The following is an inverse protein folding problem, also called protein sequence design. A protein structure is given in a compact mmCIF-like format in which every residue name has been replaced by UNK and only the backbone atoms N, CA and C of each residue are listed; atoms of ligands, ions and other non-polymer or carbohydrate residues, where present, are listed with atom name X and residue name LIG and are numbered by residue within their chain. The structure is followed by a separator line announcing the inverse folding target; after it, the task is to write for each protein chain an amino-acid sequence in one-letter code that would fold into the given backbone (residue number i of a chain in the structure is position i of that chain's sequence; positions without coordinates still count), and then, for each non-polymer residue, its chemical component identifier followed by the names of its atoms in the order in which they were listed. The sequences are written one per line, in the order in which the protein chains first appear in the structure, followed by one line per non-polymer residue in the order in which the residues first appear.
data_IF_256688327655
#
_entry.id   IF_256688327655
#
_cell.length_a   1.000
_cell.length_b   1.000
_cell.length_c   1.000
_cell.angle_alpha   90.00
_cell.angle_beta   90.00
_cell.angle_gamma   90.00
#
_symmetry.space_group_name_H-M   'P 1'
#
loop_
_entity.id
_entity.type
_entity.pdbx_description
1 polymer ?
#
# COMPACT_ATOMS: atom_id res chain seq x y z
N UNK A 1 11.70 -30.78 -6.02
CA UNK A 1 11.39 -29.47 -6.52
C UNK A 1 11.00 -28.02 -6.67
N UNK A 2 11.68 -27.46 -8.34
CA UNK A 2 11.75 -25.76 -7.87
C UNK A 2 11.30 -25.46 -8.61
N UNK A 3 10.24 -24.33 -8.09
CA UNK A 3 9.22 -23.41 -8.50
C UNK A 3 9.49 -21.74 -7.35
N UNK A 4 8.58 -21.14 -8.55
CA UNK A 4 8.59 -19.38 -8.25
C UNK A 4 7.23 -18.90 -8.57
N UNK A 5 6.91 -18.19 -7.95
CA UNK A 5 5.61 -17.06 -7.96
C UNK A 5 6.22 -15.99 -8.99
N UNK A 6 5.96 -15.53 -9.73
CA UNK A 6 6.05 -14.50 -10.83
C UNK A 6 5.88 -13.00 -10.08
N UNK A 7 6.58 -12.38 -10.08
CA UNK A 7 5.43 -11.05 -9.79
C UNK A 7 4.48 -10.68 -10.58
N UNK A 8 4.41 -10.90 -11.89
CA UNK A 8 3.26 -10.92 -12.22
C UNK A 8 2.06 -11.42 -11.71
N UNK A 9 2.31 -12.70 -10.85
CA UNK A 9 1.21 -13.09 -10.15
C UNK A 9 0.45 -12.04 -9.12
N UNK A 10 1.44 -11.76 -8.33
CA UNK A 10 1.42 -10.56 -7.48
C UNK A 10 0.73 -9.10 -7.93
N UNK A 11 1.56 -9.28 -8.90
CA UNK A 11 0.71 -7.48 -9.72
C UNK A 11 -0.97 -7.79 -9.77
N UNK A 12 -1.03 -8.88 -10.11
CA UNK A 12 -2.70 -9.72 -11.04
C UNK A 12 -3.63 -9.52 -9.32
N UNK A 13 -2.85 -9.88 -8.58
CA UNK A 13 -3.73 -10.37 -7.21
C UNK A 13 -3.97 -8.31 -6.49
N UNK A 14 -2.99 -7.73 -6.78
CA UNK A 14 -3.07 -6.59 -6.28
C UNK A 14 -3.67 -5.31 -7.26
N UNK A 15 -3.83 -5.80 -8.59
CA UNK A 15 -4.95 -5.41 -9.88
C UNK A 15 -6.43 -6.07 -9.12
N UNK A 16 -6.06 -6.88 -9.17
CA UNK A 16 -7.83 -7.39 -8.73
C UNK A 16 -8.29 -6.75 -6.77
N UNK A 17 -7.49 -6.82 -6.25
CA UNK A 17 -8.00 -6.33 -4.95
C UNK A 17 -8.06 -4.54 -5.38
N UNK A 18 -7.33 -3.73 -5.98
CA UNK A 18 -7.74 -2.31 -6.05
C UNK A 18 -9.31 -2.17 -7.32
N UNK A 19 -9.68 -3.20 -8.06
CA UNK A 19 -10.26 -3.42 -8.99
C UNK A 19 -11.73 -3.85 -7.84
N UNK A 20 -11.81 -4.40 -7.30
CA UNK A 20 -13.09 -4.74 -6.25
C UNK A 20 -13.36 -3.43 -5.20
N UNK A 21 -13.13 -2.29 -5.11
CA UNK A 21 -13.13 -0.95 -4.64
C UNK A 21 -14.47 -0.33 -5.82
N UNK A 22 -14.25 -0.74 -7.09
CA UNK A 22 -15.05 -0.21 -8.06
C UNK A 22 -15.72 -0.76 -8.83
N UNK A 23 -15.71 -2.24 -8.53
CA UNK A 23 -16.55 -2.76 -9.43
C UNK A 23 -18.84 -2.64 -9.59
N UNK A 24 -18.93 -2.94 -10.99
CA UNK A 24 -20.44 -2.84 -10.85
C UNK A 24 -21.05 -3.29 -10.21
N UNK A 25 -21.00 -4.97 -9.66
CA UNK A 25 -21.43 -5.74 -8.28
C UNK A 25 -20.51 -5.32 -6.98
N UNK A 26 -20.85 -4.00 -6.76
CA UNK A 26 -19.59 -3.30 -5.43
C UNK A 26 -19.46 -4.37 -4.35
N UNK A 27 -18.42 -4.62 -4.34
CA UNK A 27 -17.42 -4.72 -3.00
C UNK A 27 -17.42 -4.00 -1.59
N UNK A 28 -18.01 -3.63 -1.06
CA UNK A 28 -17.87 -2.62 -0.02
C UNK A 28 -16.93 -3.35 1.12
N UNK A 29 -15.78 -2.19 1.28
CA UNK A 29 -15.07 -2.25 2.04
C UNK A 29 -15.05 -1.14 3.45
N UNK A 30 -15.10 -1.64 4.58
CA UNK A 30 -15.12 -0.44 5.32
C UNK A 30 -14.13 -1.05 6.43
N UNK A 31 -13.03 0.16 6.98
CA UNK A 31 -12.29 0.17 8.02
C UNK A 31 -12.68 0.50 9.32
N UNK A 32 -12.57 -0.13 10.25
CA UNK A 32 -13.26 0.09 11.64
C UNK A 32 -12.45 -0.04 12.46
N UNK A 33 -12.79 1.30 13.71
CA UNK A 33 -11.78 1.19 14.96
C UNK A 33 -12.88 0.44 16.13
N UNK A 34 -12.14 -0.04 17.30
CA UNK A 34 -12.79 -0.84 17.88
C UNK A 34 -11.98 -0.94 19.14
N UNK A 35 -12.02 -1.72 20.27
CA UNK A 35 -11.49 -1.95 21.59
C UNK A 35 -10.84 -1.09 22.27
N UNK A 36 -12.13 -0.41 22.78
CA UNK A 36 -12.16 0.81 23.73
C UNK A 36 -11.37 -0.01 25.16
N UNK A 37 -11.36 -0.71 25.33
CA UNK A 37 -10.89 -1.79 26.63
C UNK A 37 -9.60 -1.39 26.18
N UNK A 38 -9.01 -1.31 27.61
CA UNK A 38 -7.34 -1.55 27.75
C UNK A 38 -7.02 -2.82 27.85
N UNK A 39 -5.64 -2.96 27.02
CA UNK A 39 -5.17 -4.29 26.95
C UNK A 39 -4.46 -4.57 28.53
N UNK A 40 -4.71 -6.10 28.91
CA UNK A 40 -4.54 -6.31 30.16
C UNK A 40 -4.19 -7.95 30.71
N UNK A 41 -3.61 -8.39 31.55
CA UNK A 41 -3.14 -10.16 31.11
C UNK A 41 -4.78 -10.69 31.56
N UNK A 42 -5.85 -9.91 31.59
CA UNK A 42 -7.17 -10.54 32.00
C UNK A 42 -8.04 -9.81 31.32
N UNK A 43 -7.48 -9.26 29.97
CA UNK A 43 -8.55 -8.44 29.04
C UNK A 43 -7.90 -8.54 28.17
N UNK A 44 -7.83 -10.26 27.01
CA UNK A 44 -6.58 -10.47 25.83
C UNK A 44 -5.13 -10.31 25.92
N UNK A 45 -4.69 -10.24 26.91
CA UNK A 45 -3.44 -10.31 27.09
C UNK A 45 -2.74 -8.90 26.97
N UNK A 46 -1.30 -8.43 26.95
CA UNK A 46 -0.49 -8.06 26.66
C UNK A 46 -0.65 -6.70 27.73
N UNK A 47 -0.05 -5.89 27.42
CA UNK A 47 -0.57 -3.92 27.54
C UNK A 47 -0.75 -2.75 26.62
N UNK A 48 -1.16 -1.68 27.32
CA UNK A 48 -1.05 -0.69 26.12
C UNK A 48 0.19 -0.20 25.90
N UNK A 49 1.40 -1.10 26.44
CA UNK A 49 2.74 -0.28 25.88
C UNK A 49 3.22 -1.05 25.04
N UNK A 50 2.58 -2.75 25.19
CA UNK A 50 3.07 -3.82 24.58
C UNK A 50 1.90 -4.27 24.20
N UNK A 51 1.13 -4.03 23.00
CA UNK A 51 -0.38 -4.45 22.44
C UNK A 51 0.15 -6.08 22.37
N UNK A 52 -1.23 -6.97 22.26
CA UNK A 52 -0.64 -8.49 22.32
C UNK A 52 -0.79 -8.73 20.29
N UNK A 53 0.26 -9.49 19.96
CA UNK A 53 -0.05 -9.76 18.95
C UNK A 53 -1.42 -10.12 18.17
N UNK A 54 -2.15 -9.69 17.32
CA UNK A 54 -3.27 -10.20 16.87
C UNK A 54 -3.25 -11.93 16.29
N UNK A 55 -4.64 -12.62 16.55
CA UNK A 55 -4.24 -14.17 16.75
C UNK A 55 -5.46 -14.09 15.69
N UNK A 56 -5.25 -15.00 14.62
CA UNK A 56 -6.17 -15.65 13.09
C UNK A 56 -7.34 -16.68 13.61
N UNK A 57 -7.87 -16.32 14.29
CA UNK A 57 -9.24 -17.36 14.52
C UNK A 57 -10.66 -17.11 15.04
N UNK A 58 -11.64 -17.87 14.72
CA UNK A 58 -13.06 -17.43 14.65
C UNK A 58 -13.70 -16.76 16.23
N UNK A 59 -13.03 -17.42 17.14
CA UNK A 59 -13.29 -16.36 18.74
C UNK A 59 -12.67 -15.23 18.66
N UNK A 60 -11.49 -14.85 18.27
CA UNK A 60 -11.19 -13.74 17.68
C UNK A 60 -11.83 -12.52 16.81
N UNK A 61 -11.89 -13.26 15.80
CA UNK A 61 -12.84 -12.50 14.95
C UNK A 61 -14.51 -12.42 15.43
N UNK A 62 -14.96 -13.02 16.44
CA UNK A 62 -16.20 -12.84 16.83
C UNK A 62 -15.93 -11.79 18.17
N UNK A 63 -14.78 -11.70 18.75
CA UNK A 63 -14.44 -10.07 19.41
C UNK A 63 -14.22 -8.80 18.87
N UNK A 64 -13.40 -9.40 17.97
CA UNK A 64 -13.63 -7.82 17.18
C UNK A 64 -14.84 -6.84 16.81
N UNK A 65 -15.61 -7.94 16.59
CA UNK A 65 -17.02 -7.18 16.28
C UNK A 65 -17.67 -6.65 17.93
N UNK A 66 -17.49 -7.51 18.58
CA UNK A 66 -18.39 -7.50 19.76
C UNK A 66 -17.39 -6.00 20.54
N UNK A 67 -16.49 -5.53 20.22
CA UNK A 67 -15.97 -4.04 20.50
C UNK A 67 -15.26 -3.11 20.18
N UNK A 68 -16.03 -3.53 18.29
CA UNK A 68 -16.23 -2.12 17.43
C UNK A 68 -16.98 -1.74 17.80
N UNK A 69 -16.30 0.09 17.62
CA UNK A 69 -17.11 1.22 17.80
C UNK A 69 -17.63 1.21 16.34
N UNK A 70 -17.05 1.81 15.36
CA UNK A 70 -17.58 2.26 14.13
C UNK A 70 -16.55 1.88 12.62
N UNK A 71 -17.30 1.81 11.62
CA UNK A 71 -17.00 2.03 10.73
C UNK A 71 -16.98 2.44 9.59
N UNK A 72 -16.10 2.95 8.54
CA UNK A 72 -16.34 4.25 7.43
C UNK A 72 -15.57 3.27 6.56
N UNK A 73 -16.51 3.63 5.26
CA UNK A 73 -16.47 2.86 3.70
C UNK A 73 -15.24 3.50 3.35
N UNK A 74 -14.49 2.42 2.84
CA UNK A 74 -12.92 3.08 1.81
C UNK A 74 -13.62 2.79 0.35
N UNK A 75 -13.49 3.48 -0.44
CA UNK A 75 -14.16 3.88 -1.52
C UNK A 75 -12.74 3.50 -2.49
N UNK A 76 -12.99 3.48 -3.77
CA UNK A 76 -11.91 3.75 -4.80
C UNK A 76 -10.86 4.94 -4.53
N UNK A 77 -11.27 6.05 -4.39
CA UNK A 77 -10.22 7.33 -4.61
C UNK A 77 -9.45 6.94 -2.70
N UNK A 78 -9.80 6.30 -2.07
CA UNK A 78 -9.03 6.24 -1.06
C UNK A 78 -7.73 4.75 -1.23
N UNK A 79 -7.91 4.40 -2.31
CA UNK A 79 -7.04 3.21 -2.07
C UNK A 79 -6.23 3.76 -3.61
N UNK A 80 -4.92 3.71 -3.76
CA UNK A 80 -3.42 3.69 -4.58
C UNK A 80 -3.16 2.75 -4.47
N UNK A 81 -1.86 2.33 -5.48
CA UNK A 81 -0.95 1.26 -6.10
C UNK A 81 0.54 2.55 -5.64
N UNK A 82 0.99 1.69 -4.37
CA UNK A 82 2.27 2.25 -3.96
C UNK A 82 3.34 1.10 -4.10
N UNK A 83 4.68 1.57 -4.25
CA UNK A 83 5.79 1.00 -3.96
C UNK A 83 6.68 1.63 -2.73
N UNK A 84 7.84 0.93 -2.51
CA UNK A 84 8.76 0.98 -1.18
C UNK A 84 9.42 2.63 -1.70
N UNK A 85 9.53 3.47 -1.19
CA UNK A 85 10.01 4.72 -1.44
C UNK A 85 11.26 5.01 -0.93
N UNK A 86 11.83 5.49 -1.79
CA UNK A 86 13.61 5.66 -2.45
C UNK A 86 13.68 7.14 -2.69
N UNK A 87 13.86 7.78 -1.71
CA UNK A 87 14.60 9.45 -2.10
C UNK A 87 15.68 9.31 -2.87
N UNK A 88 15.99 10.69 -3.75
CA UNK A 88 17.16 10.54 -4.40
C UNK A 88 17.95 11.18 -3.02
N UNK A 89 19.63 10.89 -2.58
CA UNK A 89 20.47 11.23 -2.41
C UNK A 89 21.47 11.54 -2.47
N UNK A 90 22.37 12.90 -2.69
CA UNK A 90 23.62 12.61 -3.40
C UNK A 90 24.46 11.78 -2.52
N UNK A 91 25.45 10.92 -3.42
CA UNK A 91 26.61 10.35 -2.77
C UNK A 91 26.42 8.84 -2.46
N UNK A 92 25.24 8.76 -2.89
CA UNK A 92 24.40 7.21 -2.84
C UNK A 92 24.34 6.91 -4.67
N UNK A 93 24.93 5.36 -4.81
CA UNK A 93 25.17 4.65 -5.47
C UNK A 93 23.46 3.73 -5.66
N UNK A 94 23.17 3.80 -6.58
CA UNK A 94 21.62 3.68 -6.95
C UNK A 94 21.88 2.19 -8.08
N UNK A 95 21.30 1.41 -8.36
CA UNK A 95 20.81 0.40 -9.35
C UNK A 95 20.48 0.91 -10.47
N UNK A 96 20.50 0.53 -11.50
CA UNK A 96 19.88 0.73 -13.06
C UNK A 96 18.82 -0.49 -13.37
N UNK A 97 18.22 -0.12 -14.59
CA UNK A 97 17.44 -1.18 -15.09
C UNK A 97 17.94 -2.54 -15.71
N UNK A 98 17.60 -3.28 -15.37
CA UNK A 98 18.33 -4.64 -15.74
C UNK A 98 17.71 -5.52 -15.72
N UNK A 99 17.47 -6.81 -17.70
CA UNK A 99 16.14 -7.84 -18.01
C UNK A 99 16.47 -9.12 -16.88
N UNK A 100 17.69 -9.00 -16.77
CA UNK A 100 18.53 -10.52 -16.83
C UNK A 100 18.94 -10.56 -15.54
N UNK A 101 18.78 -9.54 -13.95
CA UNK A 101 19.21 -10.02 -13.07
C UNK A 101 18.95 -11.35 -12.51
N UNK A 102 20.29 -12.42 -11.94
CA UNK A 102 20.08 -13.63 -11.17
C UNK A 102 21.13 -13.73 -10.15
N UNK A 103 20.88 -15.07 -9.37
CA UNK A 103 22.04 -15.04 -8.71
C UNK A 103 23.13 -14.89 -9.06
N UNK A 104 23.41 -14.89 -10.82
CA UNK A 104 24.62 -15.20 -11.47
C UNK A 104 24.81 -13.92 -11.39
N UNK A 105 24.27 -13.06 -11.85
CA UNK A 105 24.24 -11.70 -12.11
C UNK A 105 23.39 -10.63 -11.53
N UNK A 106 24.04 -10.17 -10.41
CA UNK A 106 22.90 -9.17 -9.23
C UNK A 106 23.45 -7.67 -9.42
N UNK A 107 22.49 -6.74 -9.05
CA UNK A 107 22.57 -5.81 -8.96
C UNK A 107 23.49 -5.27 -7.87
N UNK A 108 24.72 -4.13 -7.96
CA UNK A 108 24.81 -3.23 -7.01
C UNK A 108 24.87 -3.54 -5.65
N UNK A 109 23.44 -2.83 -5.64
CA UNK A 109 22.47 -3.55 -4.39
C UNK A 109 23.09 -5.04 -3.83
N UNK A 110 23.22 -6.06 -4.61
CA UNK A 110 22.69 -7.54 -3.84
C UNK A 110 21.76 -7.60 -4.67
N UNK A 111 21.00 -7.41 -5.48
CA UNK A 111 19.73 -7.44 -5.02
C UNK A 111 19.47 -8.53 -6.62
N UNK A 112 18.86 -9.54 -6.72
CA UNK A 112 19.19 -10.80 -7.68
C UNK A 112 17.82 -10.87 -8.67
N UNK A 113 16.78 -9.84 -8.27
CA UNK A 113 15.56 -9.26 -9.34
C UNK A 113 15.71 -7.87 -9.32
N UNK A 114 15.05 -7.34 -10.82
CA UNK A 114 15.05 -6.30 -10.88
C UNK A 114 13.72 -5.22 -9.74
N UNK A 115 12.52 -6.49 -8.87
CA UNK A 115 11.87 -5.18 -8.62
C UNK A 115 12.63 -5.52 -6.69
N UNK A 116 13.81 -6.23 -6.65
CA UNK A 116 14.45 -6.17 -5.54
C UNK A 116 15.54 -5.06 -5.31
N UNK A 117 15.88 -4.52 -6.53
CA UNK A 117 16.58 -3.59 -6.77
C UNK A 117 16.55 -1.77 -6.78
N UNK A 118 16.81 -1.06 -6.68
CA UNK A 118 17.08 0.22 -6.08
C UNK A 118 16.74 0.94 -7.30
N UNK A 119 16.61 0.68 -8.09
CA UNK A 119 15.98 1.86 -9.90
C UNK A 119 15.62 2.84 -10.04
N UNK A 120 14.61 2.83 -8.64
CA UNK A 120 14.04 3.67 -9.10
C UNK A 120 14.36 5.41 -7.68
N UNK A 121 13.75 6.03 -7.92
CA UNK A 121 13.94 7.22 -7.13
C UNK A 121 12.84 8.35 -7.04
N UNK A 122 12.56 8.86 -6.09
CA UNK A 122 11.77 10.14 -6.26
C UNK A 122 12.84 11.17 -5.72
N UNK A 123 12.99 12.52 -6.23
CA UNK A 123 13.37 13.86 -5.51
C UNK A 123 12.35 14.84 -4.78
N UNK A 124 13.16 15.59 -4.41
CA UNK A 124 12.49 16.70 -2.95
C UNK A 124 11.59 17.16 -3.98
N UNK A 125 11.29 17.53 -5.38
CA UNK A 125 10.51 17.71 -5.84
C UNK A 125 9.22 17.06 -6.24
N UNK A 126 8.99 15.72 -5.73
CA UNK A 126 7.87 15.05 -5.91
C UNK A 126 8.22 14.41 -7.78
N UNK A 127 9.38 14.61 -8.47
CA UNK A 127 9.79 13.58 -9.75
C UNK A 127 10.60 12.20 -9.20
N UNK A 128 9.38 11.32 -9.77
CA UNK A 128 10.09 10.17 -9.96
C UNK A 128 10.62 9.81 -11.30
N UNK A 129 11.98 8.96 -10.75
CA UNK A 129 13.27 8.29 -12.22
C UNK A 129 13.68 7.23 -12.13
N UNK A 130 13.37 6.89 -12.95
CA UNK A 130 13.79 5.46 -13.57
C UNK A 130 15.64 5.45 -13.85
N UNK A 131 16.33 4.86 -13.17
CA UNK A 131 17.70 5.01 -13.15
C UNK A 131 18.22 4.24 -14.10
N UNK A 132 18.78 4.19 -15.43
CA UNK A 132 18.85 3.72 -16.70
C UNK A 132 19.94 3.46 -16.73
N UNK A 133 21.47 4.05 -16.09
CA UNK A 133 22.74 3.66 -16.02
C UNK A 133 23.03 4.23 -14.98
N UNK A 134 23.82 3.74 -14.04
CA UNK A 134 24.55 3.83 -12.80
C UNK A 134 25.93 4.42 -12.92
N UNK A 135 26.38 4.80 -13.76
CA UNK A 135 28.34 5.03 -13.96
C UNK A 135 29.10 4.10 -13.72
N UNK A 136 28.71 2.58 -13.83
CA UNK A 136 29.80 1.91 -13.28
C UNK A 136 29.41 1.91 -12.28
N UNK A 137 28.57 2.13 -11.57
CA UNK A 137 28.58 1.44 -9.59
C UNK A 137 29.32 2.67 -8.84
N UNK A 138 29.50 3.90 -9.82
CA UNK A 138 29.96 5.06 -8.97
C UNK A 138 28.78 5.75 -8.16
N UNK A 139 28.70 6.81 -7.15
CA UNK A 139 27.90 7.32 -6.44
C UNK A 139 27.28 8.31 -7.16
N UNK A 140 25.91 8.37 -7.51
CA UNK A 140 25.73 9.82 -7.67
C UNK A 140 25.83 11.17 -7.18
N UNK A 141 26.21 12.17 -8.00
CA UNK A 141 26.34 13.41 -7.22
C UNK A 141 25.21 14.62 -7.75
N UNK A 142 24.61 14.43 -8.83
CA UNK A 142 23.62 15.34 -9.31
C UNK A 142 22.49 14.92 -9.88
N UNK A 143 21.43 15.61 -8.87
CA UNK A 143 19.87 15.76 -8.88
C UNK A 143 19.32 15.08 -10.09
N UNK A 144 18.91 14.51 -10.95
CA UNK A 144 17.67 14.61 -11.92
C UNK A 144 16.65 15.94 -12.23
N UNK A 145 16.60 16.65 -13.13
CA UNK A 145 15.49 17.08 -13.23
C UNK A 145 14.94 17.29 -14.31
N UNK A 146 15.45 16.79 -15.43
CA UNK A 146 14.68 17.06 -17.12
C UNK A 146 12.80 15.83 -16.61
N UNK A 147 11.84 16.54 -17.32
CA UNK A 147 11.05 15.51 -17.18
C UNK A 147 10.50 15.40 -18.77
N UNK A 148 11.51 15.27 -19.62
CA UNK A 148 11.25 14.97 -21.33
C UNK A 148 11.50 13.47 -21.31
N UNK A 149 11.04 12.87 -22.75
CA UNK A 149 10.37 11.60 -22.92
C UNK A 149 12.00 10.61 -23.24
N UNK A 150 13.34 11.21 -23.05
CA UNK A 150 14.54 10.65 -23.61
C UNK A 150 15.35 10.54 -22.49
N UNK A 151 16.18 9.50 -21.91
CA UNK A 151 16.65 9.64 -21.01
C UNK A 151 17.52 10.79 -20.95
N UNK A 152 18.38 11.31 -20.12
CA UNK A 152 19.69 12.47 -19.70
C UNK A 152 20.39 12.31 -18.75
N UNK A 153 21.68 12.60 -19.14
CA UNK A 153 22.89 12.64 -17.88
C UNK A 153 22.49 14.28 -17.20
N UNK A 154 22.75 14.03 -15.60
CA UNK A 154 22.49 15.22 -14.96
C UNK A 154 23.78 16.00 -14.87
N UNK A 155 24.50 15.06 -15.22
CA UNK A 155 26.26 15.75 -15.22
C UNK A 155 27.06 14.79 -14.65
N UNK A 156 26.71 14.02 -14.43
CA UNK A 156 27.71 12.94 -13.30
C UNK A 156 27.77 10.99 -13.97
N UNK A 157 27.21 10.94 -15.26
CA UNK A 157 27.24 10.42 -15.64
C UNK A 157 26.41 8.87 -15.47
N UNK A 158 25.34 9.60 -14.67
CA UNK A 158 24.26 8.28 -14.48
C UNK A 158 23.18 8.88 -15.54
N UNK A 159 22.52 7.77 -16.10
CA UNK A 159 21.32 7.87 -17.27
C UNK A 159 20.28 7.68 -16.36
N UNK A 160 19.36 8.90 -16.34
CA UNK A 160 17.98 8.61 -15.30
C UNK A 160 16.71 9.15 -17.04
N UNK A 161 15.77 8.72 -16.44
CA UNK A 161 14.50 8.99 -17.18
C UNK A 161 13.20 9.04 -16.10
N UNK A 162 12.59 10.21 -16.99
CA UNK A 162 11.52 10.84 -16.10
C UNK A 162 10.18 9.62 -16.08
N UNK A 163 9.39 9.24 -15.20
CA UNK A 163 8.57 8.72 -15.25
C UNK A 163 7.27 9.63 -15.03
N UNK A 164 7.22 10.33 -14.06
CA UNK A 164 5.72 11.14 -13.83
C UNK A 164 6.23 12.03 -12.13
N UNK A 165 5.69 12.76 -12.06
CA UNK A 165 5.71 13.90 -10.97
C UNK A 165 4.04 13.05 -10.28
N UNK A 166 4.29 13.01 -9.03
CA UNK A 166 3.07 13.63 -8.11
C UNK A 166 2.72 14.08 -8.04
N UNK A 167 1.17 14.71 -7.84
CA UNK A 167 -0.02 15.48 -7.42
C UNK A 167 -0.19 15.79 -5.88
N UNK A 168 -0.48 17.01 -5.79
CA UNK A 168 -0.68 17.31 -4.37
C UNK A 168 -1.56 16.45 -3.28
N UNK A 169 -2.54 16.21 -4.26
CA UNK A 169 -3.48 14.81 -3.58
C UNK A 169 -2.54 13.44 -3.48
N UNK A 170 -1.91 13.06 -3.96
CA UNK A 170 -1.12 11.68 -4.23
C UNK A 170 -0.52 12.18 -2.56
N UNK A 171 0.29 13.40 -2.71
CA UNK A 171 1.34 13.29 -1.76
C UNK A 171 0.77 13.52 -0.46
N UNK A 172 -0.72 13.69 -0.40
CA UNK A 172 -0.94 14.56 1.01
C UNK A 172 -1.65 12.84 1.39
N UNK A 173 -2.44 12.10 0.26
CA UNK A 173 -2.79 11.06 0.59
C UNK A 173 -1.94 9.74 0.93
N UNK A 174 -1.38 9.62 -0.06
CA UNK A 174 -0.44 8.29 -0.36
C UNK A 174 0.52 8.16 0.06
N UNK A 175 1.79 9.53 -0.08
CA UNK A 175 3.17 9.41 0.40
C UNK A 175 3.23 9.15 2.10
N UNK A 176 4.00 7.95 2.35
CA UNK A 176 4.91 7.89 3.54
C UNK A 176 6.08 8.06 3.71
N UNK A 177 6.56 7.92 4.69
CA UNK A 177 8.28 7.71 5.72
C UNK A 177 8.65 6.55 4.28
N UNK A 178 7.88 5.16 4.21
CA UNK A 178 8.29 3.90 3.70
C UNK A 178 8.13 3.69 2.34
N UNK A 179 6.95 4.10 2.00
CA UNK A 179 5.73 3.88 0.87
C UNK A 179 5.50 5.18 -0.11
N UNK A 180 5.73 5.30 -1.45
CA UNK A 180 5.39 6.54 -2.61
C UNK A 180 4.19 5.47 -3.39
N UNK A 181 3.42 6.28 -3.82
CA UNK A 181 2.21 6.57 -4.84
C UNK A 181 2.95 5.87 -6.53
N UNK A 182 2.21 5.02 -7.01
CA UNK A 182 2.65 5.19 -8.53
C UNK A 182 1.41 5.36 -9.57
N UNK A 183 1.93 6.52 -9.93
CA UNK A 183 0.45 6.81 -10.95
C UNK A 183 0.68 5.70 -12.36
N UNK A 184 -0.72 5.23 -12.64
CA UNK A 184 -1.65 4.68 -13.78
C UNK A 184 -1.12 5.52 -14.99
N UNK A 185 -0.30 4.82 -16.03
CA UNK A 185 -0.07 5.76 -17.47
C UNK A 185 -1.49 4.85 -18.48
N UNK A 186 -1.79 3.88 -18.07
CA UNK A 186 -3.17 3.27 -18.59
C UNK A 186 -4.44 3.65 -18.30
N UNK A 187 -4.81 4.64 -17.32
CA UNK A 187 -6.28 5.25 -17.52
C UNK A 187 -7.25 4.74 -16.13
N UNK A 188 -6.87 3.54 -15.79
CA UNK A 188 -7.55 3.16 -14.57
C UNK A 188 -7.44 3.61 -13.51
N UNK A 189 -6.69 4.93 -13.19
CA UNK A 189 -6.79 5.91 -12.39
C UNK A 189 -6.34 7.34 -13.04
N UNK A 190 -7.62 8.23 -13.31
CA UNK A 190 -8.12 9.81 -13.68
C UNK A 190 -7.01 10.73 -13.35
N UNK A 191 -5.99 10.36 -13.18
CA UNK A 191 -5.15 11.49 -12.98
C UNK A 191 -4.01 12.05 -14.30
N UNK A 192 -4.31 13.65 -13.80
CA UNK A 192 -3.56 14.53 -14.67
C UNK A 192 -2.22 14.21 -15.25
N UNK A 193 -1.55 13.17 -15.12
CA UNK A 193 -0.64 12.99 -15.76
C UNK A 193 -0.55 11.08 -16.47
N UNK A 194 -1.28 11.27 -17.35
CA UNK A 194 -0.55 10.79 -18.32
C UNK A 194 0.10 11.52 -19.41
N UNK A 195 1.63 11.27 -18.60
CA UNK A 195 2.46 11.76 -19.53
C UNK A 195 2.85 11.73 -20.95
N UNK A 196 3.65 12.37 -21.24
CA UNK A 196 4.02 12.04 -22.54
C UNK A 196 5.18 10.69 -22.87
N UNK A 197 5.38 10.33 -21.69
CA UNK A 197 6.50 9.44 -21.76
C UNK A 197 5.32 8.31 -21.72
N UNK A 198 4.33 7.97 -21.46
CA UNK A 198 3.85 6.33 -22.37
C UNK A 198 3.54 6.65 -23.53
N UNK A 199 3.14 7.53 -24.10
CA UNK A 199 2.90 7.55 -25.66
C UNK A 199 4.43 7.32 -26.49
N UNK A 200 5.64 7.74 -25.73
CA UNK A 200 6.91 7.64 -26.30
C UNK A 200 7.66 6.69 -26.20
N UNK A 201 7.28 5.70 -25.73
CA UNK A 201 7.48 4.30 -25.12
C UNK A 201 7.43 3.53 -26.50
N UNK A 202 8.89 2.48 -26.58
CA UNK A 202 9.02 2.25 -27.73
C UNK A 202 9.52 0.30 -26.70
N UNK A 203 8.90 -0.14 -27.50
CA UNK A 203 8.49 -1.50 -27.23
C UNK A 203 10.20 -2.52 -27.81
N UNK A 204 10.45 -2.86 -26.38
CA UNK A 204 11.83 -3.93 -26.30
C UNK A 204 13.24 -3.16 -27.12
N UNK A 205 13.22 -1.40 -26.67
CA UNK A 205 14.08 -1.07 -27.32
C UNK A 205 15.94 -1.57 -26.34
N UNK A 206 16.96 -1.80 -27.41
CA UNK A 206 17.97 -1.80 -26.62
C UNK A 206 18.83 -0.53 -26.35
N UNK A 207 18.81 0.06 -24.83
CA UNK A 207 19.79 1.71 -24.34
C UNK A 207 20.89 1.57 -24.45
N UNK A 208 21.76 -0.12 -23.97
CA UNK A 208 22.64 -0.35 -23.56
C UNK A 208 23.27 -1.62 -23.27
N UNK A 209 24.20 -1.87 -24.19
CA UNK A 209 24.75 -2.97 -23.85
C UNK A 209 26.42 -2.85 -22.71
N UNK A 210 26.40 -4.03 -22.04
CA UNK A 210 27.47 -4.68 -21.20
C UNK A 210 28.35 -5.61 -21.70
N UNK A 211 29.83 -5.16 -21.54
CA UNK A 211 30.45 -6.16 -21.70
C UNK A 211 31.06 -7.32 -20.51
N UNK A 212 30.49 -8.15 -21.16
CA UNK A 212 30.36 -9.37 -19.71
C UNK A 212 31.75 -10.14 -20.12
N UNK A 213 32.46 -9.93 -21.10
CA UNK A 213 34.04 -10.68 -21.54
C UNK A 213 34.50 -9.88 -22.97
N UNK A 214 35.57 -8.66 -23.08
CA UNK A 214 36.72 -7.93 -23.37
C UNK A 214 36.58 -8.93 -25.20
N UNK A 215 37.05 -10.43 -24.56
CA UNK A 215 37.75 -11.11 -25.82
C UNK A 215 39.13 -10.82 -25.98
N UNK A 216 40.00 -11.71 -26.99
CA UNK A 216 41.46 -11.21 -27.53
C UNK A 216 41.70 -11.10 -28.58
N UNK A 217 42.53 -10.35 -28.72
CA UNK A 217 43.20 -10.99 -30.27
C UNK A 217 42.65 -10.26 -31.30
N UNK A 218 42.06 -9.12 -31.03
CA UNK A 218 41.14 -8.46 -32.46
C UNK A 218 41.81 -7.15 -32.70
N UNK A 219 41.51 -7.23 -33.88
CA UNK A 219 42.23 -5.31 -34.77
C UNK A 219 41.28 -4.64 -33.99
N UNK A 220 42.19 -3.55 -33.75
CA UNK A 220 41.97 -2.30 -32.95
C UNK A 220 41.28 -1.43 -33.66
N UNK A 221 40.26 -1.10 -33.78
CA UNK A 221 39.76 -0.01 -34.34
C UNK A 221 38.33 0.43 -33.57
N UNK A 222 37.54 1.38 -34.48
CA UNK A 222 35.90 1.76 -34.28
C UNK A 222 35.04 1.31 -35.35
N UNK A 223 34.40 0.01 -35.32
CA UNK A 223 33.55 -0.44 -36.22
C UNK A 223 31.93 0.01 -35.57
N UNK A 224 31.65 0.68 -36.53
CA UNK A 224 30.45 1.89 -36.67
C UNK A 224 29.37 0.89 -37.67
N UNK A 225 27.74 0.69 -36.94
CA UNK A 225 26.81 0.16 -37.40
C UNK A 225 26.69 -1.44 -37.66
N UNK A 226 27.29 -1.43 -36.73
CA UNK A 226 27.38 -3.22 -36.23
C UNK A 226 25.80 -3.55 -35.71
N UNK A 227 25.05 -4.78 -36.48
CA UNK A 227 23.89 -4.92 -36.32
C UNK A 227 23.86 -5.25 -35.15
N UNK A 228 22.74 -5.17 -33.99
CA UNK A 228 22.46 -5.75 -32.73
C UNK A 228 21.62 -6.66 -33.28
N UNK A 229 21.78 -7.91 -33.39
CA UNK A 229 21.40 -9.09 -34.13
C UNK A 229 20.01 -9.34 -33.03
N UNK A 230 19.13 -10.60 -33.35
CA UNK A 230 18.01 -10.84 -32.20
C UNK A 230 16.65 -10.86 -32.97
N UNK A 231 15.47 -11.13 -32.38
CA UNK A 231 13.98 -10.97 -32.48
C UNK A 231 13.36 -9.45 -33.02
N UNK A 232 13.89 -8.57 -32.70
CA UNK A 232 14.15 -7.19 -33.11
C UNK A 232 13.98 -6.09 -34.31
N UNK A 233 14.00 -5.43 -34.25
CA UNK A 233 14.45 -4.46 -35.51
C UNK A 233 15.13 -3.29 -35.81
N UNK A 234 16.15 -2.79 -36.30
CA UNK A 234 16.56 -1.67 -36.71
C UNK A 234 17.96 -1.23 -35.48
N UNK A 235 17.97 -2.23 -34.48
CA UNK A 235 19.15 -1.98 -33.75
C UNK A 235 20.72 -2.09 -34.35
N UNK A 236 20.97 -1.03 -33.88
CA UNK A 236 22.72 -0.93 -34.16
C UNK A 236 23.46 0.00 -33.24
N UNK A 237 25.02 -0.65 -33.18
CA UNK A 237 25.72 -0.21 -32.31
C UNK A 237 27.05 0.20 -32.89
N UNK A 238 27.68 1.00 -31.99
CA UNK A 238 29.61 1.07 -32.35
C UNK A 238 30.20 0.47 -31.67
N UNK A 239 31.26 -0.05 -31.71
CA UNK A 239 32.31 -1.29 -31.14
C UNK A 239 33.35 -0.71 -31.31
N UNK A 240 34.28 -0.33 -29.82
CA UNK A 240 35.34 0.10 -30.15
C UNK A 240 36.61 -0.98 -29.47
N UNK A 241 37.60 -1.27 -30.17
CA UNK A 241 38.74 -2.20 -29.63
C UNK A 241 40.00 -1.93 -29.72
N UNK A 242 40.49 -1.80 -28.56
CA UNK A 242 41.92 -0.91 -28.29
C UNK A 242 42.60 -2.53 -27.40
N UNK A 243 43.95 -2.18 -27.81
CA UNK A 243 44.71 -3.51 -27.23
C UNK A 243 44.16 -4.70 -27.63
N UNK A 244 43.44 -4.95 -28.38
CA UNK A 244 43.29 -6.39 -29.18
C UNK A 244 41.84 -6.49 -28.16
N UNK A 245 41.27 -5.82 -27.03
CA UNK A 245 40.13 -5.98 -26.39
C UNK A 245 38.94 -5.04 -26.53
N UNK A 246 37.62 -5.77 -26.51
CA UNK A 246 36.97 -4.62 -26.73
C UNK A 246 36.85 -3.34 -25.54
N UNK A 247 36.86 -2.45 -25.72
CA UNK A 247 36.48 -1.58 -24.68
C UNK A 247 35.42 -0.70 -24.15
N UNK A 248 35.03 -0.26 -25.91
CA UNK A 248 33.58 0.63 -25.49
C UNK A 248 32.19 -0.23 -27.05
N UNK A 249 30.97 -0.15 -25.34
CA UNK A 249 30.04 -0.49 -27.17
C UNK A 249 28.99 0.75 -26.43
N UNK A 250 28.58 1.30 -27.76
CA UNK A 250 27.96 2.48 -27.97
C UNK A 250 26.78 2.02 -28.73
N UNK A 251 25.39 2.06 -27.96
CA UNK A 251 23.99 2.07 -29.22
C UNK A 251 23.80 3.15 -29.74
N UNK A 252 23.53 3.42 -31.34
CA UNK A 252 23.50 3.91 -32.32
C UNK A 252 22.20 4.28 -32.27
N UNK A 253 21.28 3.14 -32.63
CA UNK A 253 19.88 3.22 -32.65
C UNK A 253 19.61 1.90 -31.65
N UNK A 254 18.50 2.29 -31.09
CA UNK A 254 18.17 1.72 -30.08
C UNK A 254 17.12 0.07 -30.76
N UNK A 255 16.47 0.48 -31.76
CA UNK A 255 15.74 -0.69 -32.22
C UNK A 255 14.36 -0.47 -31.52
N UNK A 256 13.73 -1.76 -32.18
CA UNK A 256 12.04 -1.72 -31.47
C UNK A 256 11.96 -3.55 -31.63
N UNK A 257 11.23 -4.12 -30.74
CA UNK A 257 10.30 -5.10 -30.75
C UNK A 257 11.48 -6.35 -30.17
N UNK A 258 12.52 -6.12 -29.66
CA UNK A 258 13.69 -7.26 -29.11
C UNK A 258 12.73 -7.51 -27.88
N UNK A 259 13.05 -8.95 -27.88
CA UNK A 259 13.00 -10.25 -26.62
C UNK A 259 14.20 -10.41 -26.42
N UNK A 260 14.89 -10.84 -27.05
CA UNK A 260 16.48 -11.35 -27.05
C UNK A 260 17.58 -9.80 -27.90
N UNK A 261 18.63 -9.90 -27.49
CA UNK A 261 19.69 -8.89 -28.66
C UNK A 261 20.85 -9.92 -28.12
N UNK A 262 22.04 -9.95 -29.39
CA UNK A 262 22.98 -9.83 -29.39
C UNK A 262 23.72 -9.40 -30.20
N UNK A 263 24.92 -9.00 -29.90
CA UNK A 263 26.16 -8.31 -31.10
C UNK A 263 27.24 -9.62 -31.26
N UNK A 264 27.16 -9.70 -32.48
CA UNK A 264 28.53 -11.07 -33.08
C UNK A 264 29.38 -9.96 -33.46
N UNK A 265 30.69 -9.97 -32.62
CA UNK A 265 31.52 -9.30 -32.67
C UNK A 265 32.21 -10.21 -33.92
N UNK A 266 32.99 -11.18 -34.06
CA UNK A 266 33.56 -12.21 -34.57
C UNK A 266 33.03 -11.75 -36.20
N UNK A 267 31.90 -11.88 -36.15
CA UNK A 267 30.90 -11.49 -37.79
C UNK A 267 31.43 -9.97 -38.29
N UNK A 268 31.86 -9.11 -37.51
CA UNK A 268 32.07 -7.87 -37.81
C UNK A 268 33.47 -8.06 -38.98
N UNK A 269 32.42 -7.17 -40.49
CA UNK A 269 34.11 -6.71 -41.39
C UNK A 269 35.26 -6.56 -40.93
N UNK A 270 36.40 -6.83 -40.85
CA UNK A 270 37.51 -6.56 -40.52
C UNK A 270 37.94 -6.30 -38.94
N UNK A 271 37.14 -7.11 -38.31
CA UNK A 271 37.62 -7.15 -36.95
C UNK A 271 38.89 -8.31 -36.39
N UNK A 272 39.67 -9.15 -37.28
CA UNK A 272 40.02 -9.89 -37.46
C UNK A 272 39.80 -11.74 -36.75
N UNK A 273 40.43 -12.85 -36.65
CA UNK A 273 40.52 -13.79 -36.17
C UNK A 273 40.26 -13.56 -34.39
N UNK A 274 39.47 -13.83 -33.42
CA UNK A 274 40.16 -13.46 -32.14
C UNK A 274 40.48 -14.89 -31.30
N UNK A 275 41.43 -14.84 -30.44
CA UNK A 275 41.96 -16.04 -29.67
C UNK A 275 41.18 -16.22 -28.33
N UNK A 276 40.37 -14.87 -28.14
CA UNK A 276 39.31 -15.54 -27.70
C UNK A 276 38.20 -14.54 -27.87
N UNK A 277 36.47 -14.88 -27.56
CA UNK A 277 35.73 -13.86 -28.51
C UNK A 277 35.07 -12.94 -27.37
N UNK A 278 34.37 -12.20 -27.49
CA UNK A 278 33.67 -11.36 -26.83
C UNK A 278 32.08 -11.48 -26.60
N UNK A 279 31.69 -11.22 -25.24
CA UNK A 279 30.68 -11.76 -24.67
C UNK A 279 29.98 -10.46 -24.46
N UNK A 280 29.01 -9.66 -25.73
CA UNK A 280 28.54 -8.32 -25.04
C UNK A 280 27.24 -8.92 -24.43
N UNK A 281 26.50 -8.33 -23.53
CA UNK A 281 25.03 -8.43 -23.10
C UNK A 281 24.26 -7.18 -23.47
N UNK A 282 23.22 -7.11 -24.74
CA UNK A 282 22.53 -6.08 -24.64
C UNK A 282 20.82 -6.04 -23.80
N UNK A 283 21.04 -5.03 -23.21
CA UNK A 283 19.92 -4.49 -22.09
C UNK A 283 18.64 -4.49 -22.74
N UNK A 284 17.63 -5.57 -23.00
CA UNK A 284 16.11 -5.82 -23.00
C UNK A 284 15.45 -4.55 -22.77
N UNK A 285 14.82 -3.24 -23.21
CA UNK A 285 13.43 -2.84 -22.39
C UNK A 285 12.14 -3.65 -22.11
N UNK A 286 11.13 -3.17 -21.32
CA UNK A 286 10.33 -3.94 -21.04
C UNK A 286 9.40 -3.87 -22.25
N UNK A 287 8.45 -5.04 -22.42
CA UNK A 287 7.35 -4.86 -23.39
C UNK A 287 6.59 -3.55 -23.40
N UNK A 288 6.07 -3.07 -24.86
CA UNK A 288 5.57 -1.92 -24.46
C UNK A 288 6.56 -0.56 -24.03
N UNK A 289 7.28 -0.67 -23.64
CA UNK A 289 8.45 -0.16 -23.43
C UNK A 289 8.58 0.81 -21.88
N UNK A 290 9.92 1.68 -21.80
CA UNK A 290 10.14 2.68 -20.16
C UNK A 290 8.51 3.80 -20.55
N UNK A 291 8.05 3.41 -19.04
CA UNK A 291 7.11 4.33 -19.14
C UNK A 291 5.93 4.12 -19.33
N UNK A 292 5.50 2.90 -20.50
CA UNK A 292 4.45 2.61 -21.05
C UNK A 292 3.37 1.92 -20.01
N UNK A 293 3.63 0.88 -18.81
CA UNK A 293 2.86 0.62 -17.68
C UNK A 293 3.66 0.71 -16.52
N UNK A 294 3.54 2.31 -15.61
CA UNK A 294 4.17 2.07 -14.48
C UNK A 294 4.07 1.09 -13.41
N UNK A 295 2.83 0.88 -13.43
CA UNK A 295 2.58 -0.19 -12.39
C UNK A 295 3.35 -1.07 -12.70
N UNK A 296 3.15 -1.97 -13.66
CA UNK A 296 3.63 -3.12 -14.11
C UNK A 296 5.43 -3.14 -14.07
N UNK A 297 5.94 -2.02 -14.80
CA UNK A 297 7.34 -1.38 -14.71
C UNK A 297 8.03 -1.58 -13.12
N UNK A 298 7.30 -0.86 -12.86
CA UNK A 298 7.81 -0.26 -11.14
C UNK A 298 8.08 -2.09 -10.18
N UNK A 299 6.89 -2.49 -10.34
CA UNK A 299 6.59 -3.89 -9.33
C UNK A 299 5.47 -3.19 -8.18
N UNK A 300 4.57 -2.30 -8.72
CA UNK A 300 3.38 -1.96 -7.85
C UNK A 300 2.62 -2.86 -7.64
N UNK A 301 2.91 -3.64 -6.56
CA UNK A 301 2.40 -5.21 -6.03
C UNK A 301 1.99 -4.95 -4.37
N UNK A 302 2.20 -3.55 -4.51
CA UNK A 302 0.92 -2.78 -3.06
C UNK A 302 0.56 -2.26 -3.58
N UNK A 303 -0.94 -2.46 -2.23
CA UNK A 303 -1.99 -1.58 -2.66
C UNK A 303 -2.00 -0.50 -0.74
N UNK A 304 -2.01 0.29 -1.27
CA UNK A 304 -2.49 1.40 0.04
C UNK A 304 -3.65 1.65 0.11
N UNK A 305 -4.55 1.32 0.84
CA UNK A 305 -5.91 2.03 1.81
C UNK A 305 -5.70 3.46 2.38
N UNK A 306 -6.30 4.79 2.68
CA UNK A 306 -6.16 5.91 3.33
C UNK A 306 -7.59 6.36 3.68
N UNK A 307 -7.75 6.41 4.80
CA UNK A 307 -8.84 6.75 5.33
C UNK A 307 -8.88 7.94 6.91
N UNK A 308 -9.96 8.18 6.66
CA UNK A 308 -9.29 9.73 7.26
C UNK A 308 -10.83 9.91 8.83
N UNK A 309 -10.54 9.59 9.70
CA UNK A 309 -11.39 9.68 10.55
C UNK A 309 -11.28 11.25 11.07
N UNK A 310 -12.83 11.84 10.95
CA UNK A 310 -12.63 13.14 11.35
C UNK A 310 -13.87 14.09 12.52
N UNK A 311 -13.30 13.84 13.65
CA UNK A 311 -14.04 14.44 15.00
C UNK A 311 -15.36 13.57 15.10
N UNK A 312 -16.55 13.68 15.10
CA UNK A 312 -18.08 13.13 15.33
C UNK A 312 -18.73 12.80 14.09
N UNK A 313 -18.11 12.65 12.88
CA UNK A 313 -18.51 12.09 11.64
C UNK A 313 -19.48 10.96 11.85
N UNK A 314 -20.79 10.83 10.86
CA UNK A 314 -21.65 9.50 10.39
C UNK A 314 -22.71 10.66 11.46
N UNK A 315 -22.76 11.66 11.85
CA UNK A 315 -24.13 11.90 12.99
C UNK A 315 -23.51 11.75 14.07
N UNK A 316 -22.27 11.26 14.20
CA UNK A 316 -21.94 10.94 16.06
C UNK A 316 -21.03 9.36 16.09
N UNK A 317 -21.66 8.07 15.14
CA UNK A 317 -20.99 7.43 15.01
C UNK A 317 -19.83 7.35 15.33
N UNK A 318 -18.84 8.00 14.88
CA UNK A 318 -17.54 8.26 15.26
C UNK A 318 -16.94 8.72 16.78
N UNK A 319 -17.34 8.30 18.01
CA UNK A 319 -16.89 9.15 19.28
C UNK A 319 -15.40 9.27 19.46
N UNK A 320 -15.70 11.02 20.10
CA UNK A 320 -14.74 11.39 19.84
C UNK A 320 -13.82 11.88 21.66
N UNK A 321 -14.36 11.39 22.22
CA UNK A 321 -14.10 11.55 23.89
C UNK A 321 -13.69 9.59 24.37
N UNK A 322 -12.99 9.17 23.67
CA UNK A 322 -12.60 7.89 23.69
C UNK A 322 -11.32 7.48 22.89
N UNK A 323 -10.87 6.23 23.78
CA UNK A 323 -9.42 6.04 22.90
C UNK A 323 -9.88 4.95 22.08
N UNK A 324 -9.25 4.01 20.94
CA UNK A 324 -9.75 2.66 20.45
C UNK A 324 -7.99 2.48 20.35
N UNK A 325 -8.17 1.06 20.22
CA UNK A 325 -6.69 0.30 20.16
C UNK A 325 -6.66 -0.94 19.15
N UNK A 326 -7.35 -1.07 18.38
CA UNK A 326 -7.80 -1.52 17.16
C UNK A 326 -8.37 -1.20 16.05
N UNK A 327 -7.78 -1.22 15.17
CA UNK A 327 -7.94 -1.07 13.48
C UNK A 327 -7.91 -2.30 12.88
N UNK A 328 -9.34 -2.41 11.84
CA UNK A 328 -9.66 -3.73 11.11
C UNK A 328 -10.14 -3.11 9.68
N UNK A 329 -9.94 -3.96 8.88
CA UNK A 329 -10.82 -4.36 7.51
C UNK A 329 -11.87 -5.07 7.26
N UNK A 330 -13.30 -4.72 6.97
CA UNK A 330 -14.59 -5.67 7.24
C UNK A 330 -14.75 -5.52 5.61
N UNK A 331 -14.71 -6.42 4.92
CA UNK A 331 -15.86 -6.51 3.61
C UNK A 331 -17.44 -7.32 3.42
N UNK A 332 -17.86 -6.34 3.05
CA UNK A 332 -19.49 -6.82 2.98
C UNK A 332 -20.24 -6.63 4.10
N UNK A 333 -20.30 -5.86 4.65
CA UNK A 333 -20.93 -5.87 6.18
C UNK A 333 -22.42 -5.74 5.93
N UNK A 334 -23.41 -6.23 6.73
CA UNK A 334 -24.96 -6.13 6.65
C UNK A 334 -25.10 -4.53 6.94
N UNK A 335 -26.35 -4.28 6.74
CA UNK A 335 -26.71 -3.51 8.06
C UNK A 335 -27.96 -4.10 8.78
N UNK A 336 -28.52 -3.88 10.35
CA UNK A 336 -28.48 -4.25 11.22
C UNK A 336 -29.87 -4.65 10.89
N UNK A 337 -30.26 -5.97 11.45
CA UNK A 337 -31.60 -6.66 11.10
C UNK A 337 -31.71 -6.85 9.76
N UNK A 338 -30.59 -6.81 8.63
CA UNK A 338 -31.18 -7.31 7.22
C UNK A 338 -29.95 -8.34 6.87
N UNK A 339 -30.33 -8.56 5.83
CA UNK A 339 -29.22 -9.70 4.90
C UNK A 339 -28.28 -8.52 3.87
N UNK A 340 -28.95 -7.44 3.82
CA UNK A 340 -28.41 -6.19 2.73
C UNK A 340 -26.93 -5.75 3.20
N UNK A 341 -26.45 -5.96 2.05
CA UNK A 341 -24.92 -4.73 2.20
C UNK A 341 -25.35 -3.38 2.48
N UNK A 342 -24.42 -2.71 3.58
CA UNK A 342 -24.05 -1.49 3.59
C UNK A 342 -23.56 -0.60 2.72
N UNK A 343 -23.92 0.21 2.32
CA UNK A 343 -23.67 1.19 1.60
C UNK A 343 -23.78 2.75 2.19
N UNK A 344 -23.61 2.78 3.02
CA UNK A 344 -23.45 3.85 4.42
C UNK A 344 -21.87 4.62 4.08
N UNK A 345 -21.71 5.51 4.15
CA UNK A 345 -20.29 6.33 4.29
C UNK A 345 -19.99 6.01 5.73
N UNK A 346 -20.45 5.47 6.63
CA UNK A 346 -20.12 5.40 7.90
C UNK A 346 -21.06 4.36 8.74
N UNK A 347 -20.71 3.36 9.54
CA UNK A 347 -21.66 2.84 10.56
C UNK A 347 -21.61 3.00 11.87
N UNK A 348 -22.04 3.12 12.86
CA UNK A 348 -21.98 2.96 14.16
C UNK A 348 -22.06 1.36 14.57
N UNK A 349 -20.99 0.97 15.13
CA UNK A 349 -20.93 -0.37 15.72
C UNK A 349 -21.61 -0.80 17.60
N UNK A 350 -21.59 0.65 17.95
CA UNK A 350 -22.03 0.54 19.23
C UNK A 350 -23.46 0.25 19.10
N UNK A 351 -23.70 -0.09 20.55
CA UNK A 351 -25.64 -0.38 21.16
C UNK A 351 -25.80 0.60 21.69
N UNK A 352 -26.58 1.48 21.77
CA UNK A 352 -26.81 2.46 23.13
C UNK A 352 -28.72 2.75 23.85
N UNK A 353 -28.44 3.30 24.52
CA UNK A 353 -29.78 3.77 25.32
C UNK A 353 -30.37 4.93 25.82
N UNK A 354 -31.66 5.01 25.03
CA UNK A 354 -32.04 6.40 25.38
C UNK A 354 -32.90 6.43 26.92
N UNK A 355 -32.20 7.43 27.90
CA UNK A 355 -32.81 7.79 28.98
C UNK A 355 -34.22 8.85 28.80
N UNK A 356 -35.13 8.18 29.66
CA UNK A 356 -36.52 9.14 29.89
C UNK A 356 -36.33 10.33 30.46
N UNK A 357 -36.50 11.78 29.88
CA UNK A 357 -36.40 13.26 30.61
C UNK A 357 -36.98 13.35 32.09
N UNK A 358 -37.82 12.35 32.71
CA UNK A 358 -37.71 12.33 34.08
C UNK A 358 -37.99 11.02 34.71
N UNK A 359 -37.49 10.51 35.71
CA UNK A 359 -36.65 11.10 36.64
C UNK A 359 -35.24 11.72 35.34
N UNK A 360 -34.77 12.72 35.88
CA UNK A 360 -33.26 13.32 34.63
C UNK A 360 -32.51 11.79 35.11
N UNK A 361 -32.08 11.35 34.14
CA UNK A 361 -30.70 10.23 34.27
C UNK A 361 -29.42 11.11 35.04
N UNK A 362 -28.95 10.53 36.00
CA UNK A 362 -27.57 10.73 36.35
C UNK A 362 -26.61 11.12 35.12
N UNK A 363 -25.55 11.43 35.66
CA UNK A 363 -24.24 11.41 34.17
C UNK A 363 -23.49 10.41 34.44
N UNK A 364 -22.92 9.35 33.02
CA UNK A 364 -22.36 8.51 33.40
C UNK A 364 -20.82 8.69 33.22
N UNK A 365 -19.93 8.20 33.67
CA UNK A 365 -18.72 8.19 32.96
C UNK A 365 -18.24 7.27 31.80
N UNK A 366 -17.17 7.22 31.28
CA UNK A 366 -16.38 6.67 29.83
C UNK A 366 -15.89 5.59 30.82
N UNK A 367 -15.73 4.03 30.33
CA UNK A 367 -15.20 2.67 30.14
C UNK A 367 -15.46 2.08 31.94
N UNK A 368 -17.05 2.83 32.83
CA UNK A 368 -17.19 1.93 33.55
C UNK A 368 -18.67 1.00 33.15
N UNK A 369 -18.51 0.33 34.11
CA UNK A 369 -19.75 -1.05 33.90
C UNK A 369 -21.06 -0.59 34.17
N UNK A 370 -21.72 -0.83 33.30
CA UNK A 370 -23.52 -0.42 33.77
C UNK A 370 -24.16 -2.05 33.67
N UNK A 371 -25.11 -1.32 34.44
CA UNK A 371 -25.91 -3.14 34.88
C UNK A 371 -27.49 -2.54 34.80
N UNK A 372 -27.93 -3.51 34.05
CA UNK A 372 -29.34 -3.44 33.94
C UNK A 372 -30.22 -4.24 35.28
N UNK A 373 -31.17 -3.28 36.43
CA UNK A 373 -31.68 -3.47 37.38
C UNK A 373 -32.73 -4.97 37.45
N UNK A 374 -33.38 -5.28 35.95
CA UNK A 374 -34.00 -6.40 35.54
C UNK A 374 -33.58 -7.38 35.29
N UNK A 375 -33.04 -7.25 34.13
CA UNK A 375 -32.34 -8.03 33.25
C UNK A 375 -30.60 -8.39 33.66
N UNK A 376 -30.08 -7.86 34.68
CA UNK A 376 -28.92 -8.18 34.78
C UNK A 376 -27.77 -8.02 34.06
N UNK A 377 -28.30 -7.38 32.70
CA UNK A 377 -27.89 -6.76 31.78
C UNK A 377 -26.12 -5.87 31.76
N UNK A 378 -25.36 -6.20 31.44
CA UNK A 378 -24.19 -5.39 31.40
C UNK A 378 -23.67 -5.11 30.58
N UNK A 379 -22.93 -3.80 30.43
CA UNK A 379 -22.12 -3.25 28.89
C UNK A 379 -21.06 -2.00 29.66
N UNK A 380 -20.13 -1.87 29.17
CA UNK A 380 -19.20 -0.88 29.08
C UNK A 380 -19.06 0.63 28.25
N UNK A 381 -19.52 1.70 29.46
CA UNK A 381 -19.86 2.97 28.57
C UNK A 381 -18.78 3.37 27.64
N UNK A 382 -19.25 3.76 26.53
CA UNK A 382 -18.34 4.06 25.31
C UNK A 382 -18.27 5.34 25.29
N UNK A 383 -19.34 6.09 25.53
CA UNK A 383 -20.13 8.11 25.26
C UNK A 383 -21.03 8.31 26.26
N UNK A 384 -21.08 9.39 26.83
CA UNK A 384 -22.24 9.78 27.47
C UNK A 384 -22.83 11.38 26.89
N UNK A 385 -23.55 11.15 25.90
CA UNK A 385 -24.81 12.14 25.41
C UNK A 385 -25.86 12.84 26.02
N UNK A 386 -25.28 13.68 27.49
CA UNK A 386 -26.28 13.95 28.19
C UNK A 386 -27.35 15.04 27.47
N UNK A 387 -27.08 15.68 26.35
CA UNK A 387 -28.08 16.57 25.96
C UNK A 387 -29.10 15.89 25.35
N UNK A 388 -28.79 14.51 24.19
CA UNK A 388 -29.67 13.67 23.76
C UNK A 388 -30.26 12.53 24.48
N UNK A 389 -29.48 12.40 26.00
CA UNK A 389 -30.06 11.11 27.03
C UNK A 389 -29.34 10.12 26.43
N UNK A 390 -28.80 9.91 25.61
CA UNK A 390 -28.01 8.62 24.94
C UNK A 390 -27.04 8.04 25.76
N UNK A 391 -26.55 6.95 26.25
CA UNK A 391 -25.55 6.24 26.35
C UNK A 391 -25.25 5.03 25.40
N UNK A 392 -23.75 5.01 24.83
CA UNK A 392 -23.46 4.30 23.61
C UNK A 392 -22.56 3.02 24.74
N UNK A 393 -22.86 2.22 24.28
CA UNK A 393 -22.14 0.75 25.10
C UNK A 393 -21.56 0.03 24.09
N UNK A 394 -20.92 -0.77 24.08
CA UNK A 394 -20.61 -2.48 23.97
C UNK A 394 -20.69 -3.36 25.37
N UNK A 395 -20.65 -4.61 24.38
CA UNK A 395 -20.67 -5.72 25.84
C UNK A 395 -19.90 -6.93 25.04
N UNK A 396 -18.13 -6.80 25.90
CA UNK A 396 -17.35 -7.63 25.40
C UNK A 396 -17.34 -9.15 26.09
N UNK A 397 -16.90 -10.51 26.51
CA UNK A 397 -16.74 -11.39 26.88
C UNK A 397 -16.00 -11.38 28.49
N UNK A 398 -15.21 -9.98 28.33
CA UNK A 398 -13.96 -10.14 29.76
C UNK A 398 -14.96 -9.21 30.28
N UNK A 399 -15.55 -7.97 30.34
CA UNK A 399 -15.76 -6.82 31.12
C UNK A 399 -17.60 -6.71 30.96
N UNK A 400 -17.82 -6.44 30.30
CA UNK A 400 -19.55 -6.66 29.68
C UNK A 400 -20.64 -7.90 29.87
N UNK A 401 -19.75 -8.42 30.50
CA UNK A 401 -20.59 -9.67 30.94
C UNK A 401 -21.24 -9.64 32.01
N UNK A 402 -22.63 -10.89 32.59
CA UNK A 402 -22.50 -11.06 33.80
C UNK A 402 -22.07 -12.10 34.14
N UNK A 403 -21.71 -11.93 35.56
CA UNK A 403 -21.35 -13.54 36.61
C UNK A 403 -20.54 -14.78 36.17
N UNK A 404 -22.54 -14.98 35.34
CA UNK A 404 -22.52 -16.44 34.99
C UNK A 404 -21.79 -16.28 33.15
N UNK A 405 -21.05 -15.30 33.09
CA UNK A 405 -20.49 -15.16 31.74
C UNK A 405 -21.83 -15.22 30.23
N UNK A 406 -23.28 -14.27 30.74
CA UNK A 406 -23.99 -14.47 29.71
C UNK A 406 -24.03 -13.22 29.07
N UNK A 407 -24.16 -12.68 27.78
CA UNK A 407 -24.14 -11.54 27.24
C UNK A 407 -25.45 -11.58 27.24
N UNK A 408 -26.45 -10.57 27.82
CA UNK A 408 -27.54 -10.62 28.02
C UNK A 408 -27.73 -9.07 27.46
N UNK A 409 -29.26 -9.19 26.84
CA UNK A 409 -29.38 -7.56 26.22
C UNK A 409 -30.17 -6.99 27.69
N UNK A 410 -29.82 -5.96 27.20
CA UNK A 410 -31.03 -4.53 28.14
C UNK A 410 -32.37 -4.55 27.56
N UNK A 411 -33.45 -4.45 28.16
CA UNK A 411 -34.64 -4.57 28.25
C UNK A 411 -35.13 -2.88 28.78
N UNK A 412 -35.79 -2.13 27.34
CA UNK A 412 -36.39 -0.91 27.21
C UNK A 412 -37.10 0.25 28.39
N UNK A 413 -37.31 -0.51 29.70
CA UNK A 413 -38.01 0.14 30.52
C UNK A 413 -36.85 -0.26 31.47
N UNK A 414 -35.97 -0.90 31.72
CA UNK A 414 -35.46 -1.05 33.07
C UNK A 414 -34.21 0.35 33.30
N UNK A 415 -34.41 0.16 35.07
CA UNK A 415 -33.43 1.26 35.31
C UNK A 415 -32.17 0.72 35.48
N UNK A 416 -30.80 1.40 34.61
CA UNK A 416 -29.32 1.09 34.60
C UNK A 416 -28.75 2.00 35.41
N UNK A 417 -27.69 1.46 36.32
CA UNK A 417 -26.88 1.73 37.20
C UNK A 417 -25.23 1.83 36.97
N UNK A 418 -24.97 3.00 36.58
CA UNK A 418 -23.03 2.80 36.58
C UNK A 418 -22.28 2.50 37.42
N UNK A 419 -21.41 1.55 37.67
CA UNK A 419 -20.61 0.75 38.93
C UNK A 419 -19.75 2.04 39.60
N UNK A 420 -19.11 2.57 38.95
CA UNK A 420 -18.29 3.66 39.23
C UNK A 420 -18.75 5.27 39.45
N UNK A 421 -19.63 5.73 38.23
CA UNK A 421 -20.58 7.23 38.77
C UNK A 421 -21.81 7.00 39.86
N UNK A 422 -22.03 5.69 39.98
CA UNK A 422 -23.41 5.51 40.57
C UNK A 422 -24.50 6.13 39.97
N UNK A 423 -24.38 6.40 38.61
CA UNK A 423 -25.50 6.89 37.74
C UNK A 423 -26.55 6.21 37.71
N UNK A 424 -27.95 6.13 38.03
CA UNK A 424 -28.67 5.90 37.75
C UNK A 424 -29.62 6.58 36.71
N UNK A 425 -30.32 5.66 35.52
CA UNK A 425 -31.32 6.26 34.73
C UNK A 425 -32.47 5.03 34.39
N UNK A 426 -33.58 5.54 34.21
CA UNK A 426 -34.36 5.06 33.88
C UNK A 426 -34.81 4.65 32.19
N UNK A 427 -34.24 3.59 31.41
CA UNK A 427 -34.59 3.65 30.07
C UNK A 427 -35.90 4.00 29.76
N UNK A 428 -36.02 4.51 28.18
CA UNK A 428 -36.81 4.54 27.66
C UNK A 428 -36.88 3.93 26.13
N UNK A 429 -35.84 4.10 25.79
CA UNK A 429 -35.64 2.29 24.79
C UNK A 429 -34.39 2.01 24.62
N UNK A 430 -34.23 1.25 23.93
CA UNK A 430 -32.93 0.31 23.51
C UNK A 430 -32.85 0.47 22.02
N UNK A 431 -31.63 1.39 21.17
CA UNK A 431 -31.20 1.57 20.26
C UNK A 431 -30.09 0.16 19.79
N UNK A 432 -30.17 0.03 18.60
CA UNK A 432 -29.41 -0.91 17.30
C UNK A 432 -28.23 -0.31 17.27
N UNK A 433 -27.05 -0.99 17.06
CA UNK A 433 -25.93 -0.36 16.19
C UNK A 433 -26.88 -0.91 14.47
N UNK A 434 -25.98 0.37 13.78
CA UNK A 434 -26.29 0.56 12.18
C UNK A 434 -25.76 -0.58 11.73
N UNK A 435 -24.31 -0.97 12.24
CA UNK A 435 -23.99 -2.20 11.63
C UNK A 435 -24.19 -3.73 12.34
N UNK A 436 -24.99 -4.96 11.40
CA UNK A 436 -24.63 -6.26 12.39
C UNK A 436 -23.81 -6.70 12.38
N UNK A 437 -23.21 -6.89 13.73
CA UNK A 437 -22.81 -7.55 14.40
C UNK A 437 -22.62 -8.86 13.70
N UNK A 438 -21.39 -9.66 13.55
CA UNK A 438 -20.96 -11.15 12.69
C UNK A 438 -21.06 -11.00 11.62
N UNK A 439 -20.86 -10.13 10.95
CA UNK A 439 -22.00 -10.18 9.29
C UNK A 439 -20.37 -9.27 8.51
N UNK A 440 -20.80 -10.17 7.10
CA UNK A 440 -19.34 -9.90 6.52
C UNK A 440 -18.08 -10.76 6.71
N UNK A 441 -16.97 -10.33 6.17
CA UNK A 441 -15.85 -10.99 6.51
C UNK A 441 -14.75 -9.99 7.00
N UNK A 442 -14.04 -10.45 8.43
CA UNK A 442 -13.00 -9.19 8.64
C UNK A 442 -11.61 -10.12 7.67
N UNK A 443 -10.62 -8.92 7.08
CA UNK A 443 -9.78 -8.95 6.35
C UNK A 443 -8.72 -8.89 7.02
N UNK A 444 -8.68 -8.12 7.83
CA UNK A 444 -7.58 -7.76 8.50
C UNK A 444 -7.75 -6.84 9.47
N UNK A 445 -7.02 -7.19 10.70
CA UNK A 445 -6.96 -6.59 12.30
C UNK A 445 -5.44 -6.25 12.63
N UNK A 446 -4.98 -5.39 13.46
CA UNK A 446 -3.70 -4.44 13.99
C UNK A 446 -4.41 -4.05 15.56
N UNK A 447 -3.47 -4.47 16.11
CA UNK A 447 -3.50 -4.47 17.35
C UNK A 447 -2.70 -3.19 17.57
N UNK A 448 -2.97 -2.29 18.42
CA UNK A 448 -2.31 -0.69 18.67
C UNK A 448 -2.32 -0.13 19.96
N UNK A 449 -1.16 0.32 20.86
CA UNK A 449 -1.71 1.25 21.72
C UNK A 449 -2.68 2.30 22.06
N UNK A 450 -3.15 3.02 22.47
CA UNK A 450 -4.45 3.39 22.39
C UNK A 450 -4.35 4.88 21.83
N UNK A 451 -5.12 5.28 21.10
CA UNK A 451 -5.29 6.52 20.56
C UNK A 451 -7.00 7.08 21.10
N UNK A 452 -6.44 8.15 21.29
CA UNK A 452 -7.71 9.08 22.35
C UNK A 452 -7.82 9.44 21.37
N UNK A 453 -9.15 9.81 20.60
CA UNK A 453 -9.90 10.92 19.84
C UNK A 453 -10.47 12.07 20.40
N UNK A 454 -10.52 13.35 19.27
CA UNK A 454 -10.93 14.70 20.03
C UNK A 454 -11.42 15.27 19.06
N UNK A 455 -12.48 16.30 19.18
CA UNK A 455 -13.18 17.09 17.52
C UNK A 455 -12.23 17.65 16.92
N UNK A 456 -11.32 18.22 17.14
CA UNK A 456 -10.20 18.88 16.76
C UNK A 456 -9.15 18.23 16.25
N UNK A 457 -9.28 16.98 16.44
CA UNK A 457 -8.40 16.16 15.50
C UNK A 457 -8.91 14.85 14.15
N UNK A 458 -8.01 15.23 13.32
CA UNK A 458 -8.23 14.37 12.11
C UNK A 458 -6.83 13.01 12.17
N UNK A 459 -7.65 11.56 12.32
CA UNK A 459 -6.30 10.13 12.35
C UNK A 459 -6.77 10.07 10.91
N UNK A 460 -5.21 9.95 10.51
CA UNK A 460 -5.44 9.54 9.10
C UNK A 460 -4.65 7.75 9.27
N UNK A 461 -5.91 6.89 8.81
CA UNK A 461 -5.06 5.61 8.74
C UNK A 461 -4.77 4.64 7.80
N UNK A 462 -3.84 4.57 7.31
CA UNK A 462 -3.06 3.97 5.99
C UNK A 462 -2.48 2.70 6.06
N UNK A 463 -3.16 1.63 5.40
CA UNK A 463 -2.84 0.66 5.54
C UNK A 463 -2.21 -0.01 3.90
N UNK A 464 -1.31 -1.02 4.25
CA UNK A 464 -0.36 -1.31 3.30
C UNK A 464 -0.12 -2.80 3.26
N UNK A 465 -1.10 -3.15 1.91
CA UNK A 465 -1.23 -4.75 1.93
C UNK A 465 -0.67 -5.03 0.76
N UNK A 466 0.56 -5.95 1.04
CA UNK A 466 1.58 -6.65 -0.16
C UNK A 466 0.71 -8.11 -0.64
N UNK A 467 0.95 -8.13 -2.68
CA UNK A 467 0.66 -9.29 -2.85
C UNK A 467 1.64 -10.09 -3.07
#
# INVERSE_FOLDING_TARGET
MAAIISNKFRIHNAEQFYESFGEAAATNYYMFIGRPQQWSSTTGGGSDVAPPTPIDNVQDEERQWRDMIAAKRVVQSDVSFVIPRRNWTTGTTYDYYRHDYSSSNTANSGATSLFGSTFIVMTDEYKVYKCMWNDSNTASTTKPTGTGNTEFDPGDGYLWKYMYTLTSTQIQNFLTTDFMPVVDTLGTVTGASASTVSAAAVDGEIRRITITTAGAGYTNGTYTSVPIRGDGTGGTCTVTIAGGVVTTVAVTAQGTGYTYGAVHVDGITSVGSPSTSAVLSPIVGPKGGHGKDALKELGAFYCMTNTALVGAEGSGDFVVDQDFRRIGLVRNPYNHGTTTISTATTLSALKSVTFNSSPTPGTFTVDEIITGGTTGAKGVVVSWDATNRKLYYYQSDYTGIDTNKNITAFAGTEVVTGASSSATGTMSAVNNPEIAHHSGDVLYTEHRAPIVRATDQTENVKLVIEF
#
